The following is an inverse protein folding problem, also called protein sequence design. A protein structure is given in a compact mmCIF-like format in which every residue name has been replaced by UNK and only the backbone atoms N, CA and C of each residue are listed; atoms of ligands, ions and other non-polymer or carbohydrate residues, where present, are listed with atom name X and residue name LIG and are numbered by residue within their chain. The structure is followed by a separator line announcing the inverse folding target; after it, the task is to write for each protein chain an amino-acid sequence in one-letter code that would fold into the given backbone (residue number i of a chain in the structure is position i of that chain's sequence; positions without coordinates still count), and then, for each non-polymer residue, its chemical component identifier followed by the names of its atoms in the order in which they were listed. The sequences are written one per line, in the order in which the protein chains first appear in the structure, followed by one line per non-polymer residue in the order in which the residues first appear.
data_IF_437129957023
#
_entry.id   IF_437129957023
#
_cell.length_a   1.000
_cell.length_b   1.000
_cell.length_c   1.000
_cell.angle_alpha   90.00
_cell.angle_beta   90.00
_cell.angle_gamma   90.00
#
_symmetry.space_group_name_H-M   'P 1'
#
loop_
_entity.id
_entity.type
_entity.pdbx_description
1 polymer ?
#
# COMPACT_ATOMS: atom_id res chain seq x y z
N UNK A 1 -21.58 -13.78 -8.11
CA UNK A 1 -20.48 -14.59 -7.62
C UNK A 1 -20.04 -14.40 -6.44
N UNK A 2 -19.86 -15.71 -6.13
CA UNK A 2 -19.23 -16.19 -4.30
C UNK A 2 -17.82 -15.61 -4.26
N UNK A 3 -17.37 -15.26 -2.54
CA UNK A 3 -15.82 -14.62 -3.22
C UNK A 3 -15.06 -16.17 -3.25
N UNK A 4 -14.32 -15.72 -3.99
CA UNK A 4 -13.30 -17.12 -3.54
C UNK A 4 -12.38 -16.77 -3.02
N UNK A 5 -11.82 -18.20 -2.60
CA UNK A 5 -10.76 -18.04 -1.25
C UNK A 5 -9.47 -18.20 -1.53
N UNK A 6 -8.81 -17.16 -1.19
CA UNK A 6 -7.39 -17.10 -0.97
C UNK A 6 -6.30 -18.26 -0.49
N UNK A 7 -6.68 -18.99 -1.14
CA UNK A 7 -6.07 -20.52 -0.42
C UNK A 7 -4.42 -20.98 -1.81
N UNK A 8 -4.16 -22.19 -1.48
CA UNK A 8 -3.10 -22.90 -2.43
C UNK A 8 -3.68 -22.69 -3.76
N UNK A 9 -4.83 -23.05 -3.84
CA UNK A 9 -5.15 -23.29 -5.45
C UNK A 9 -5.04 -22.12 -6.01
N UNK A 10 -5.88 -20.66 -5.21
CA UNK A 10 -5.95 -19.43 -6.12
C UNK A 10 -4.79 -19.38 -6.50
N UNK A 11 -3.69 -19.30 -5.61
CA UNK A 11 -2.16 -18.86 -5.78
C UNK A 11 -1.41 -19.24 -6.60
N UNK A 12 -2.19 -20.91 -6.92
CA UNK A 12 -1.23 -21.62 -8.45
C UNK A 12 -1.84 -21.44 -9.57
N UNK A 13 -3.12 -20.58 -9.72
CA UNK A 13 -3.82 -20.06 -11.03
C UNK A 13 -3.43 -19.11 -11.14
N UNK A 14 -2.41 -18.04 -10.01
CA UNK A 14 -2.34 -16.85 -10.25
C UNK A 14 -1.00 -16.39 -9.40
N UNK A 15 -0.20 -17.13 -10.32
CA UNK A 15 1.10 -17.17 -10.00
C UNK A 15 2.27 -15.88 -10.41
N UNK A 16 2.78 -15.46 -9.36
CA UNK A 16 3.28 -14.23 -9.30
C UNK A 16 5.09 -14.67 -10.41
N UNK A 17 4.72 -13.38 -10.97
CA UNK A 17 5.82 -13.65 -12.10
C UNK A 17 7.48 -14.12 -10.95
N UNK A 18 8.08 -14.59 -12.16
CA UNK A 18 9.42 -15.39 -11.53
C UNK A 18 10.16 -13.96 -12.07
N UNK A 19 11.85 -13.34 -11.62
CA UNK A 19 12.85 -12.76 -11.99
C UNK A 19 13.62 -13.63 -13.08
N UNK A 20 13.78 -13.05 -13.79
CA UNK A 20 14.33 -13.96 -15.31
C UNK A 20 16.11 -13.41 -14.66
N UNK A 21 16.72 -14.61 -14.98
CA UNK A 21 18.37 -14.91 -14.60
C UNK A 21 19.46 -13.39 -15.37
N UNK A 22 18.26 -12.45 -16.13
CA UNK A 22 19.09 -11.66 -16.37
C UNK A 22 18.38 -10.00 -15.80
N UNK A 23 17.65 -10.40 -14.80
CA UNK A 23 17.14 -9.54 -14.13
C UNK A 23 18.01 -7.89 -13.54
N UNK A 24 17.37 -6.93 -14.01
CA UNK A 24 18.48 -5.55 -13.27
C UNK A 24 17.63 -5.14 -12.03
N UNK A 25 18.15 -4.35 -11.37
CA UNK A 25 17.41 -3.29 -10.29
C UNK A 25 16.16 -2.54 -10.90
N UNK A 26 16.72 -2.80 -12.43
CA UNK A 26 15.44 -1.08 -12.75
C UNK A 26 14.21 -2.01 -13.60
N UNK A 27 14.60 -3.37 -14.07
CA UNK A 27 13.70 -4.33 -14.59
C UNK A 27 13.24 -5.13 -13.54
N UNK A 28 13.03 -5.19 -12.43
CA UNK A 28 12.84 -5.46 -10.96
C UNK A 28 11.71 -4.49 -10.65
N UNK A 29 11.49 -3.13 -10.61
CA UNK A 29 10.16 -2.55 -10.77
C UNK A 29 10.98 -1.53 -9.80
N UNK A 30 10.80 -0.18 -9.67
CA UNK A 30 11.16 1.04 -9.14
C UNK A 30 9.62 1.38 -8.15
N UNK A 31 9.64 1.32 -7.11
CA UNK A 31 8.96 1.81 -6.18
C UNK A 31 9.27 2.92 -5.50
N UNK A 32 7.79 4.09 -5.35
CA UNK A 32 7.88 5.46 -4.61
C UNK A 32 7.15 5.11 -3.68
N UNK A 33 7.52 5.52 -2.70
CA UNK A 33 6.88 5.91 -1.26
C UNK A 33 6.65 7.54 -0.49
N UNK A 34 5.69 8.15 -0.60
CA UNK A 34 5.23 9.52 -0.45
C UNK A 34 4.82 9.56 1.17
N UNK A 35 4.99 10.20 2.04
CA UNK A 35 4.46 9.95 3.19
C UNK A 35 5.46 10.76 4.49
N UNK A 36 5.21 10.17 5.34
CA UNK A 36 6.15 10.11 6.95
C UNK A 36 6.23 11.67 6.87
N UNK A 37 4.94 11.89 7.99
CA UNK A 37 5.05 13.21 8.56
C UNK A 37 5.96 13.33 9.81
N UNK A 38 6.61 14.49 10.01
CA UNK A 38 7.03 14.49 11.27
C UNK A 38 7.16 13.76 12.63
N UNK A 39 6.01 13.21 12.88
CA UNK A 39 5.30 12.73 14.24
C UNK A 39 5.39 11.13 13.80
N UNK A 40 5.18 10.33 12.17
CA UNK A 40 5.58 9.11 12.15
C UNK A 40 6.57 8.96 10.97
N UNK A 41 7.50 9.11 11.07
CA UNK A 41 8.40 9.01 10.15
C UNK A 41 8.54 7.43 9.68
N UNK A 42 8.39 6.90 10.57
CA UNK A 42 9.08 5.18 10.34
C UNK A 42 7.99 4.26 9.87
N UNK A 43 7.04 5.09 9.64
CA UNK A 43 6.06 4.34 8.65
C UNK A 43 6.65 4.14 7.33
N UNK A 44 7.14 5.21 6.79
CA UNK A 44 7.63 5.28 5.26
C UNK A 44 8.74 4.31 5.19
N UNK A 45 9.76 4.04 6.74
CA UNK A 45 10.58 3.31 6.00
C UNK A 45 10.08 1.42 6.19
N UNK A 46 9.26 1.19 6.46
CA UNK A 46 8.53 0.12 6.80
C UNK A 46 7.92 -0.06 5.37
N UNK A 47 7.36 0.82 4.81
CA UNK A 47 6.75 0.79 3.25
C UNK A 47 7.83 0.39 2.78
N UNK A 48 8.66 1.16 2.64
CA UNK A 48 9.85 1.08 1.36
C UNK A 48 10.82 -0.70 1.21
N UNK A 49 11.03 -0.59 2.94
CA UNK A 49 11.69 -2.01 2.94
C UNK A 49 11.03 -2.97 3.05
N UNK A 50 9.58 -3.03 3.03
CA UNK A 50 8.60 -4.66 2.72
C UNK A 50 8.70 -4.44 0.97
N UNK A 51 8.82 -3.26 0.28
CA UNK A 51 8.62 -3.22 -0.91
C UNK A 51 9.64 -3.79 -1.76
N UNK A 52 10.76 -3.61 -1.10
CA UNK A 52 12.20 -4.50 -1.42
C UNK A 52 12.13 -5.41 -0.89
N UNK A 53 11.87 -5.98 0.27
CA UNK A 53 11.50 -7.20 0.43
C UNK A 53 10.65 -8.82 -0.15
N UNK A 54 9.81 -8.24 -1.24
CA UNK A 54 8.94 -8.78 -1.88
C UNK A 54 9.69 -8.40 -3.36
N UNK A 55 10.61 -7.78 -3.64
CA UNK A 55 11.68 -8.03 -4.55
C UNK A 55 11.46 -7.18 -5.59
N UNK A 56 10.96 -5.82 -4.95
CA UNK A 56 11.18 -4.15 -6.54
C UNK A 56 12.97 -4.25 -6.39
N UNK A 57 13.23 -3.81 -7.30
CA UNK A 57 14.45 -3.59 -7.48
C UNK A 57 14.63 -2.21 -7.04
N UNK A 58 14.52 -1.19 -6.63
CA UNK A 58 14.72 0.25 -6.07
C UNK A 58 13.53 0.73 -5.54
N UNK A 59 14.10 1.16 -4.62
CA UNK A 59 12.59 2.27 -3.98
C UNK A 59 13.49 3.41 -3.49
N UNK A 60 12.63 4.09 -3.34
CA UNK A 60 12.63 6.04 -2.66
C UNK A 60 11.30 6.68 -2.19
N UNK A 61 11.69 7.57 -0.97
CA UNK A 61 11.21 7.85 -0.49
C UNK A 61 10.82 9.31 -0.72
N UNK A 62 9.83 9.54 -0.69
CA UNK A 62 9.38 11.13 -0.53
C UNK A 62 8.71 11.66 0.56
N UNK A 63 9.30 12.78 1.52
CA UNK A 63 8.86 13.20 2.69
C UNK A 63 9.57 13.97 3.03
N UNK A 64 8.77 14.88 4.22
CA UNK A 64 9.11 16.47 4.96
C UNK A 64 10.97 16.71 5.16
N UNK A 65 11.35 17.81 5.06
CA UNK A 65 12.57 18.09 5.06
C UNK A 65 13.26 17.18 6.71
N UNK A 66 12.38 17.90 7.45
CA UNK A 66 12.79 17.33 9.12
C UNK A 66 13.18 15.94 9.62
N UNK A 67 12.79 14.98 8.77
CA UNK A 67 13.17 13.32 8.66
C UNK A 67 13.61 12.90 7.46
N UNK A 68 13.92 13.57 6.56
CA UNK A 68 14.93 13.23 5.34
C UNK A 68 16.02 12.62 5.58
N UNK A 69 16.85 13.07 6.50
CA UNK A 69 18.37 12.93 6.63
C UNK A 69 18.27 11.64 7.84
N UNK A 70 17.31 11.73 8.30
CA UNK A 70 17.05 10.39 9.51
C UNK A 70 16.68 9.47 8.66
N UNK A 71 15.78 9.39 7.77
CA UNK A 71 15.24 8.09 6.91
C UNK A 71 16.35 7.58 6.38
N UNK A 72 17.60 8.35 5.55
CA UNK A 72 18.41 8.25 4.47
C UNK A 72 19.49 7.35 5.66
N UNK A 73 19.78 7.59 6.28
CA UNK A 73 20.59 7.08 7.68
C UNK A 73 20.41 6.11 7.62
N UNK A 74 19.07 5.62 8.50
CA UNK A 74 18.02 4.72 8.71
C UNK A 74 18.15 3.88 7.95
N UNK A 75 18.25 4.02 6.84
CA UNK A 75 17.54 2.75 5.35
C UNK A 75 18.44 3.09 4.54
N UNK A 76 19.78 3.30 4.06
CA UNK A 76 20.53 3.39 3.15
C UNK A 76 20.46 2.61 1.72
N UNK A 77 19.25 1.86 1.64
CA UNK A 77 18.80 1.01 0.31
C UNK A 77 17.69 1.81 -0.52
N UNK A 78 17.15 2.71 0.33
CA UNK A 78 16.71 3.46 -0.33
C UNK A 78 16.92 5.18 -0.33
N UNK A 79 16.67 6.05 -1.41
CA UNK A 79 16.86 7.29 -1.30
C UNK A 79 15.89 7.76 -1.16
N UNK A 80 16.11 8.80 -0.46
CA UNK A 80 15.36 10.48 0.12
C UNK A 80 15.02 11.44 -0.54
N UNK A 81 13.90 11.80 -0.95
CA UNK A 81 14.02 13.19 -1.52
C UNK A 81 12.86 13.67 -0.70
N UNK A 82 13.52 15.33 0.29
CA UNK A 82 12.95 16.10 0.67
C UNK A 82 11.81 17.13 -0.32
N UNK A 83 10.35 17.13 0.52
CA UNK A 83 10.01 18.36 -0.07
C UNK A 83 9.35 19.76 0.74
N UNK A 84 8.31 20.09 0.58
CA UNK A 84 7.81 20.66 1.68
C UNK A 84 7.13 19.92 2.58
N UNK A 85 7.60 20.91 4.37
CA UNK A 85 6.75 20.90 4.99
C UNK A 85 5.61 21.38 5.65
N UNK A 86 4.20 21.21 6.30
CA UNK A 86 3.81 22.23 6.59
C UNK A 86 3.90 22.48 8.21
N UNK A 87 3.60 23.95 9.27
CA UNK A 87 3.53 23.81 10.45
C UNK A 87 3.41 23.02 10.96
N UNK A 88 1.96 21.62 11.14
CA UNK A 88 1.86 20.72 11.53
C UNK A 88 3.13 19.13 11.61
N UNK A 89 3.84 19.50 10.52
CA UNK A 89 5.22 18.62 10.12
C UNK A 89 4.11 17.64 8.92
N UNK A 90 3.19 18.34 8.08
CA UNK A 90 2.79 17.18 7.19
C UNK A 90 3.57 17.49 5.82
N UNK A 91 3.71 16.44 4.82
CA UNK A 91 3.81 16.58 4.02
C UNK A 91 3.09 17.59 2.79
N UNK A 92 3.78 18.79 2.03
CA UNK A 92 3.73 20.27 1.31
C UNK A 92 3.99 19.54 0.34
N UNK A 93 3.22 20.14 -0.97
CA UNK A 93 3.64 19.50 -2.22
C UNK A 93 4.25 20.93 -3.09
N UNK A 94 4.58 21.98 -2.10
CA UNK A 94 5.09 23.14 -2.51
C UNK A 94 6.74 23.19 -2.47
N UNK A 95 7.60 23.05 -3.74
CA UNK A 95 7.39 22.97 -4.98
C UNK A 95 7.02 21.59 -5.38
N UNK A 96 6.18 21.18 -6.39
CA UNK A 96 5.78 19.87 -6.40
C UNK A 96 6.63 19.07 -7.76
N UNK A 97 7.70 20.02 -8.16
CA UNK A 97 8.70 19.34 -8.93
C UNK A 97 9.72 18.39 -8.73
N UNK A 98 9.48 17.86 -7.07
CA UNK A 98 10.87 17.04 -6.86
C UNK A 98 9.68 15.19 -7.00
N UNK A 99 8.66 15.63 -6.65
CA UNK A 99 7.77 14.22 -6.41
C UNK A 99 7.47 14.16 -7.69
N UNK A 100 7.24 15.32 -8.78
CA UNK A 100 7.10 14.70 -10.01
C UNK A 100 8.04 13.97 -10.67
N UNK A 101 9.70 14.78 -10.87
CA UNK A 101 10.63 14.42 -11.26
C UNK A 101 10.74 12.40 -11.15
N UNK A 102 10.47 12.46 -9.71
CA UNK A 102 10.33 10.83 -9.02
C UNK A 102 9.02 10.11 -9.70
N UNK A 103 8.22 10.62 -9.95
CA UNK A 103 7.22 10.19 -10.11
C UNK A 103 6.81 9.79 -12.42
N UNK A 104 7.75 10.46 -12.83
CA UNK A 104 8.21 9.87 -13.79
C UNK A 104 9.32 8.77 -14.29
N UNK A 105 10.09 8.61 -13.46
CA UNK A 105 10.88 7.30 -13.00
C UNK A 105 10.50 6.11 -12.48
N UNK A 106 8.80 5.76 -12.03
CA UNK A 106 8.11 5.59 -10.91
C UNK A 106 7.37 4.07 -11.47
N UNK A 107 7.83 3.16 -11.39
CA UNK A 107 6.68 1.91 -11.97
C UNK A 107 5.26 1.99 -11.36
N UNK A 108 5.54 2.07 -9.63
CA UNK A 108 4.19 2.13 -8.45
C UNK A 108 4.32 3.42 -7.85
N UNK A 109 3.10 3.90 -6.77
CA UNK A 109 3.90 4.76 -5.89
C UNK A 109 2.80 4.33 -5.00
N UNK A 110 3.13 4.16 -3.62
CA UNK A 110 2.31 4.10 -2.76
C UNK A 110 2.21 5.72 -1.48
N UNK A 111 1.11 5.58 -1.32
CA UNK A 111 1.01 7.11 -0.67
C UNK A 111 0.03 7.03 0.38
N UNK A 112 0.88 7.62 1.44
CA UNK A 112 0.21 8.03 2.94
C UNK A 112 0.42 7.22 4.29
N UNK A 113 1.36 6.37 3.95
CA UNK A 113 2.00 5.20 4.99
C UNK A 113 2.40 7.16 5.80
N UNK A 114 2.09 7.08 7.07
CA UNK A 114 2.98 8.33 8.05
C UNK A 114 2.53 9.64 7.81
N UNK A 115 1.46 9.90 7.48
CA UNK A 115 0.61 10.75 7.05
C UNK A 115 -0.78 10.53 7.98
N UNK A 116 -1.36 11.48 8.55
CA UNK A 116 -2.25 11.94 9.68
C UNK A 116 -3.25 12.60 9.58
N UNK A 117 -2.77 13.96 9.08
CA UNK A 117 -3.65 14.94 8.34
C UNK A 117 -4.84 14.43 7.11
N UNK A 118 -5.60 14.56 7.15
CA UNK A 118 -6.62 14.01 5.95
C UNK A 118 -6.73 15.06 4.96
N UNK A 119 -6.47 16.53 5.87
CA UNK A 119 -6.57 17.39 4.58
C UNK A 119 -5.39 17.31 3.86
N UNK A 120 -3.74 17.62 5.03
CA UNK A 120 -2.93 17.56 4.23
C UNK A 120 -2.73 16.27 3.05
N UNK A 121 -3.02 15.18 3.16
CA UNK A 121 -3.21 13.92 2.69
C UNK A 121 -3.56 14.31 1.49
N UNK A 122 -5.09 14.52 1.32
CA UNK A 122 -6.04 14.82 0.39
C UNK A 122 -5.21 15.87 -0.88
N UNK A 123 -4.74 17.07 -0.42
CA UNK A 123 -3.70 17.66 -1.14
C UNK A 123 -2.78 17.40 -1.97
N UNK A 124 -2.36 16.27 -1.25
CA UNK A 124 -0.84 15.43 -1.81
C UNK A 124 -1.73 14.44 -2.80
N UNK A 125 -2.69 13.71 -2.49
CA UNK A 125 -3.46 12.61 -3.69
C UNK A 125 -4.13 13.46 -4.73
N UNK A 126 -4.69 14.47 -4.22
CA UNK A 126 -5.17 15.64 -5.60
C UNK A 126 -3.75 16.49 -6.45
N UNK A 127 -3.48 16.66 -5.50
CA UNK A 127 -1.69 16.93 -6.75
C UNK A 127 -1.60 16.05 -7.85
N UNK A 128 -1.27 14.94 -7.14
CA UNK A 128 -1.02 13.55 -8.14
C UNK A 128 -1.93 12.93 -8.81
N UNK A 129 -3.07 13.17 -8.34
CA UNK A 129 -4.41 13.08 -9.46
C UNK A 129 -4.57 13.88 -10.54
N UNK A 130 -4.31 15.40 -10.74
CA UNK A 130 -4.38 16.11 -11.32
C UNK A 130 -3.52 16.24 -12.33
N UNK A 131 -2.33 15.18 -12.58
CA UNK A 131 -1.29 14.84 -13.43
C UNK A 131 -1.01 13.54 -13.18
N UNK A 132 -1.80 12.65 -14.06
CA UNK A 132 -1.93 11.13 -13.71
C UNK A 132 -1.00 10.28 -14.55
N UNK A 133 -0.07 9.74 -14.40
CA UNK A 133 1.06 9.08 -15.17
C UNK A 133 0.54 7.61 -15.51
N UNK A 134 0.49 7.22 -16.63
CA UNK A 134 -0.47 6.37 -17.46
C UNK A 134 -0.03 5.27 -17.09
N UNK A 135 1.71 4.94 -16.97
CA UNK A 135 1.76 3.92 -16.33
C UNK A 135 2.37 3.33 -14.91
N UNK A 136 2.27 4.49 -14.15
CA UNK A 136 2.15 3.89 -12.70
C UNK A 136 1.05 3.31 -11.98
N UNK A 137 1.51 2.28 -11.21
CA UNK A 137 0.61 1.72 -10.41
C UNK A 137 0.09 3.04 -8.98
N UNK A 138 -0.90 3.47 -8.84
CA UNK A 138 -1.29 4.33 -7.58
C UNK A 138 -1.99 3.54 -6.12
N UNK A 139 -1.07 3.28 -5.31
CA UNK A 139 -1.86 2.73 -3.51
C UNK A 139 -1.69 4.00 -3.16
N UNK A 140 -3.22 3.65 -2.60
CA UNK A 140 -3.62 4.80 -1.26
C UNK A 140 -3.85 3.79 -0.24
N UNK A 141 -3.24 4.48 1.14
CA UNK A 141 -3.39 3.57 2.43
C UNK A 141 -3.00 4.90 3.18
N UNK A 142 -3.82 4.83 4.27
CA UNK A 142 -4.35 5.51 5.97
C UNK A 142 -5.12 7.01 5.35
N UNK A 143 -4.44 8.22 5.72
CA UNK A 143 -5.00 9.23 5.55
C UNK A 143 -5.50 9.56 4.23
N UNK A 144 -3.99 9.31 3.20
CA UNK A 144 -4.76 9.74 1.94
C UNK A 144 -5.66 8.45 1.13
N UNK A 145 -5.53 7.34 1.57
CA UNK A 145 -6.90 6.54 1.17
C UNK A 145 -8.50 7.03 1.81
N UNK A 146 -8.21 7.29 2.96
CA UNK A 146 -9.98 8.17 3.80
C UNK A 146 -10.14 9.29 2.65
N UNK A 147 -9.31 10.05 2.54
CA UNK A 147 -9.33 11.03 1.61
C UNK A 147 -10.01 10.97 0.31
N UNK A 148 -9.61 10.21 -0.07
CA UNK A 148 -10.04 9.86 -1.82
C UNK A 148 -11.34 10.09 -2.02
N UNK A 149 -12.27 9.57 -1.25
CA UNK A 149 -13.94 9.78 -1.18
C UNK A 149 -14.12 10.61 -2.00
N UNK A 150 -13.55 12.28 -1.48
CA UNK A 150 -14.04 13.45 -2.46
C UNK A 150 -13.14 13.64 -3.69
N UNK A 151 -12.19 12.90 -3.81
CA UNK A 151 -11.14 13.19 -4.91
C UNK A 151 -11.51 12.04 -6.12
N UNK A 152 -12.94 11.28 -6.04
CA UNK A 152 -13.42 9.70 -7.43
C UNK A 152 -12.69 10.36 -8.49
N UNK A 153 -13.47 11.82 -8.98
CA UNK A 153 -13.12 11.77 -10.11
C UNK A 153 -11.83 12.13 -10.94
N UNK A 154 -11.02 12.81 -10.21
CA UNK A 154 -9.72 12.75 -10.50
C UNK A 154 -8.84 11.85 -10.57
N UNK A 155 -9.33 10.52 -9.18
CA UNK A 155 -8.57 9.43 -9.78
C UNK A 155 -9.08 8.77 -10.56
N UNK A 156 -9.88 8.78 -11.36
CA UNK A 156 -10.46 8.30 -12.54
C UNK A 156 -9.45 8.16 -13.47
N UNK A 157 -8.43 8.81 -13.61
CA UNK A 157 -7.38 8.81 -14.30
C UNK A 157 -5.95 7.80 -13.90
N UNK A 158 -6.21 7.14 -12.81
CA UNK A 158 -5.90 5.87 -12.14
C UNK A 158 -6.68 4.94 -12.64
N UNK A 159 -7.37 4.41 -13.00
CA UNK A 159 -8.56 3.47 -13.39
C UNK A 159 -7.94 2.39 -13.51
N UNK A 160 -8.02 1.01 -13.32
CA UNK A 160 -7.71 -0.17 -12.93
C UNK A 160 -6.41 -0.23 -12.98
N UNK A 161 -5.33 1.12 -12.22
CA UNK A 161 -4.09 0.68 -11.64
C UNK A 161 -4.15 1.41 -10.37
N UNK A 162 -5.24 1.77 -9.88
CA UNK A 162 -5.32 2.51 -8.63
C UNK A 162 -5.73 1.09 -7.29
N UNK A 163 -5.38 1.16 -6.25
CA UNK A 163 -5.21 0.30 -5.23
C UNK A 163 -5.68 1.37 -4.09
N UNK A 164 -6.62 0.84 -3.46
CA UNK A 164 -7.15 1.40 -1.85
C UNK A 164 -7.07 0.36 -0.90
N UNK A 165 -6.00 0.63 0.03
CA UNK A 165 -6.53 -0.39 1.42
C UNK A 165 -6.71 0.12 2.75
N UNK A 166 -8.09 0.45 2.90
CA UNK A 166 -8.68 0.40 3.39
C UNK A 166 -8.90 -0.56 5.07
N UNK A 167 -8.63 0.03 5.99
CA UNK A 167 -9.48 -0.33 7.68
C UNK A 167 -10.87 -0.34 7.59
N UNK A 168 -12.19 -0.35 8.45
CA UNK A 168 -13.91 0.06 8.54
C UNK A 168 -13.40 1.15 8.52
N UNK A 169 -12.82 2.06 9.71
CA UNK A 169 -13.47 3.26 9.23
C UNK A 169 -12.70 4.01 8.18
N UNK A 170 -11.37 4.06 8.00
CA UNK A 170 -11.16 4.43 6.14
C UNK A 170 -12.21 4.26 5.23
N UNK A 171 -12.34 3.20 5.23
CA UNK A 171 -13.37 2.71 4.53
C UNK A 171 -14.85 3.45 4.68
N UNK A 172 -15.68 3.77 5.79
CA UNK A 172 -16.72 4.49 5.68
C UNK A 172 -16.32 6.44 5.50
N UNK A 173 -14.93 6.62 5.80
CA UNK A 173 -14.90 7.87 5.42
C UNK A 173 -14.60 7.89 3.99
N UNK A 174 -14.11 6.78 3.10
CA UNK A 174 -14.04 7.04 1.59
C UNK A 174 -15.11 6.96 1.10
N UNK A 175 -16.47 5.87 1.55
CA UNK A 175 -17.48 6.01 1.25
C UNK A 175 -18.43 7.55 1.90
N UNK A 176 -18.40 7.82 2.99
CA UNK A 176 -19.39 9.41 3.36
C UNK A 176 -20.25 8.22 3.57
N UNK A 177 -20.19 7.26 5.06
CA UNK A 177 -21.09 6.64 5.20
C UNK A 177 -20.87 6.12 6.84
N UNK A 178 -21.58 5.23 7.26
CA UNK A 178 -21.40 5.44 9.04
C UNK A 178 -20.52 3.94 9.30
N UNK A 179 -19.55 3.34 9.71
CA UNK A 179 -18.54 2.53 10.06
C UNK A 179 -19.67 1.03 10.23
N UNK A 180 -20.59 1.27 11.00
CA UNK A 180 -21.56 0.44 11.30
C UNK A 180 -22.34 -0.36 9.93
N UNK A 181 -22.59 0.57 8.67
CA UNK A 181 -22.68 0.05 7.64
C UNK A 181 -21.59 -0.73 6.83
N UNK A 182 -20.60 -0.33 7.36
CA UNK A 182 -19.28 -1.06 6.84
C UNK A 182 -19.45 -2.53 7.37
N UNK A 183 -18.90 -2.60 8.62
CA UNK A 183 -19.58 -3.65 9.25
C UNK A 183 -20.57 -4.53 9.18
N UNK A 184 -21.58 -4.19 8.71
CA UNK A 184 -22.45 -5.21 8.64
C UNK A 184 -22.34 -5.44 7.17
N UNK A 185 -22.22 -5.23 6.04
CA UNK A 185 -21.91 -5.99 4.89
C UNK A 185 -20.41 -5.82 4.26
N UNK A 186 -20.16 -5.72 4.95
CA UNK A 186 -18.09 -5.63 4.43
C UNK A 186 -17.63 -6.21 2.69
N UNK A 187 -18.06 -7.18 2.80
CA UNK A 187 -18.18 -7.85 0.90
C UNK A 187 -19.11 -6.73 -0.29
N UNK A 188 -20.08 -6.53 0.44
CA UNK A 188 -21.32 -5.19 -0.55
C UNK A 188 -20.03 -4.25 -0.29
N UNK A 189 -19.61 -3.82 0.22
CA UNK A 189 -19.11 -2.32 0.29
C UNK A 189 -17.81 -2.46 -0.46
N UNK A 190 -17.15 -3.28 0.11
CA UNK A 190 -15.69 -3.38 -0.79
C UNK A 190 -16.09 -3.72 -2.28
N UNK A 191 -17.28 -4.39 -2.55
CA UNK A 191 -17.27 -4.50 -4.21
C UNK A 191 -17.69 -2.91 -4.87
N UNK A 192 -18.64 -2.59 -3.72
CA UNK A 192 -19.46 -0.92 -4.64
C UNK A 192 -18.48 0.20 -4.24
N UNK A 193 -17.25 0.45 -3.32
CA UNK A 193 -16.16 0.98 -3.29
C UNK A 193 -15.54 0.51 -4.84
N UNK A 194 -14.94 -0.91 -4.90
CA UNK A 194 -14.15 -1.11 -6.08
C UNK A 194 -14.57 -0.68 -7.28
N UNK A 195 -16.03 -0.74 -7.60
CA UNK A 195 -16.75 -0.51 -8.66
C UNK A 195 -16.56 1.69 -8.90
N UNK A 196 -16.84 1.85 -7.77
CA UNK A 196 -17.28 3.58 -8.04
C UNK A 196 -16.06 4.36 -7.90
N UNK A 197 -15.15 3.55 -7.53
CA UNK A 197 -13.14 3.80 -7.54
C UNK A 197 -12.72 3.43 -9.01
N UNK A 198 -13.07 2.61 -9.76
CA UNK A 198 -12.84 1.71 -10.78
C UNK A 198 -11.31 1.22 -9.98
N UNK A 199 -11.23 0.54 -9.08
CA UNK A 199 -9.85 0.73 -7.95
C UNK A 199 -10.16 -1.14 -7.59
N UNK A 200 -8.89 -1.79 -7.16
CA UNK A 200 -8.86 -2.32 -6.37
C UNK A 200 -9.03 -2.27 -4.87
N UNK A 201 -10.09 -2.42 -4.11
CA UNK A 201 -10.14 -2.53 -2.74
C UNK A 201 -9.47 -3.19 -1.53
N UNK A 202 -9.20 -3.42 -1.04
CA UNK A 202 -8.72 -4.33 0.26
C UNK A 202 -9.13 -3.69 1.27
N UNK A 203 -9.99 -4.12 1.48
CA UNK A 203 -10.99 -3.52 3.16
C UNK A 203 -10.40 -4.67 4.18
N UNK A 204 -9.00 -4.28 4.92
CA UNK A 204 -8.64 -4.70 6.20
C UNK A 204 -9.18 -4.52 7.54
N UNK A 205 -9.59 -6.19 7.81
CA UNK A 205 -10.31 -6.58 9.19
C UNK A 205 -9.54 -8.20 9.42
N UNK A 206 -10.28 -8.46 10.47
CA UNK A 206 -10.24 -10.01 10.90
C UNK A 206 -10.08 -10.75 9.80
N UNK A 207 -11.58 -10.68 8.71
CA UNK A 207 -11.06 -10.82 7.40
C UNK A 207 -11.15 -9.75 6.47
N UNK A 208 -9.79 -10.22 5.45
CA UNK A 208 -9.72 -9.42 4.57
C UNK A 208 -10.47 -9.56 3.15
N UNK A 209 -11.46 -8.41 2.80
CA UNK A 209 -11.73 -8.83 1.20
C UNK A 209 -11.36 -7.76 0.17
N UNK A 210 -10.59 -8.27 -0.70
CA UNK A 210 -10.18 -7.93 -1.82
C UNK A 210 -11.02 -7.86 -3.03
N UNK A 211 -11.25 -6.74 -3.73
CA UNK A 211 -12.66 -6.30 -4.19
C UNK A 211 -12.11 -5.60 -5.37
N UNK A 212 -12.53 -6.17 -6.48
CA UNK A 212 -11.85 -5.64 -8.00
C UNK A 212 -13.24 -4.98 -8.89
N UNK A 213 -12.95 -3.98 -9.49
CA UNK A 213 -13.96 -3.07 -10.39
C UNK A 213 -14.78 -4.02 -11.23
N UNK A 214 -13.94 -5.26 -11.72
CA UNK A 214 -14.69 -6.12 -12.56
C UNK A 214 -15.56 -7.16 -12.30
N UNK A 215 -16.14 -7.26 -10.71
CA UNK A 215 -16.25 -7.86 -10.20
C UNK A 215 -15.79 -8.97 -9.27
N UNK A 216 -14.11 -9.25 -10.03
CA UNK A 216 -13.17 -10.28 -9.06
C UNK A 216 -13.39 -10.05 -7.55
N UNK A 217 -13.99 -11.02 -6.40
CA UNK A 217 -13.65 -10.99 -5.07
C UNK A 217 -12.87 -12.24 -4.81
N UNK A 218 -12.09 -12.30 -3.56
CA UNK A 218 -11.35 -13.08 -2.60
C UNK A 218 -11.48 -12.49 -1.21
N UNK A 219 -12.27 -13.49 -0.75
CA UNK A 219 -11.50 -13.15 1.12
C UNK A 219 -10.27 -13.93 1.50
N UNK A 220 -9.68 -13.16 2.21
CA UNK A 220 -8.58 -14.02 2.97
C UNK A 220 -9.12 -13.89 4.80
N UNK A 221 -8.85 -14.88 5.61
CA UNK A 221 -9.40 -15.30 6.37
C UNK A 221 -8.29 -15.61 7.39
N UNK A 222 -6.93 -15.32 6.95
CA UNK A 222 -5.48 -15.60 7.92
C UNK A 222 -4.95 -14.53 8.51
N UNK A 223 -3.78 -14.74 9.32
CA UNK A 223 -2.92 -13.33 9.83
C UNK A 223 -2.72 -13.50 11.47
N UNK A 224 -3.82 -13.54 11.73
CA UNK A 224 -3.79 -13.53 13.46
C UNK A 224 -3.96 -12.32 14.03
N UNK A 225 -3.92 -12.04 15.16
CA UNK A 225 -4.26 -11.14 16.09
C UNK A 225 -3.11 -9.98 16.33
N UNK A 226 -2.19 -10.53 15.94
CA UNK A 226 -0.96 -10.09 16.13
C UNK A 226 -0.49 -8.95 15.27
N UNK A 227 -1.16 -8.88 14.28
CA UNK A 227 -1.09 -8.30 13.15
C UNK A 227 -1.95 -6.98 13.54
N UNK A 228 -2.64 -6.80 14.54
CA UNK A 228 -3.06 -5.90 15.23
C UNK A 228 -2.46 -4.93 15.71
N UNK A 229 -1.10 -4.41 15.26
CA UNK A 229 0.00 -3.76 15.82
C UNK A 229 0.31 -2.39 14.58
N UNK A 230 0.64 -1.42 15.69
CA UNK A 230 1.44 0.12 14.69
C UNK A 230 2.33 -0.39 13.63
N UNK A 231 2.02 0.40 12.51
CA UNK A 231 3.09 -0.23 11.04
C UNK A 231 2.45 -0.89 10.67
N UNK A 232 1.84 -2.37 11.03
CA UNK A 232 1.74 -3.35 10.18
C UNK A 232 0.58 -3.34 8.55
N UNK A 233 -0.23 -2.24 8.69
CA UNK A 233 -0.78 -1.83 7.47
C UNK A 233 0.41 -1.01 6.25
N UNK A 234 1.75 -0.01 7.17
CA UNK A 234 2.50 0.45 6.56
C UNK A 234 3.24 -0.84 6.01
N UNK A 235 3.60 -1.60 6.35
CA UNK A 235 4.16 -3.19 5.72
C UNK A 235 3.35 -3.70 4.54
N UNK A 236 2.20 -4.03 4.76
CA UNK A 236 1.44 -4.38 4.06
C UNK A 236 0.99 -3.53 2.60
N UNK A 237 1.03 -1.69 2.80
CA UNK A 237 0.78 -1.27 1.54
C UNK A 237 2.23 -1.17 0.90
N UNK A 238 3.49 -1.73 1.68
CA UNK A 238 4.92 -1.60 0.66
C UNK A 238 4.87 -2.79 0.29
N UNK A 239 4.12 -4.28 0.88
CA UNK A 239 4.41 -5.28 -0.07
C UNK A 239 3.61 -5.26 -1.13
N UNK A 240 2.26 -4.70 -1.33
CA UNK A 240 1.20 -4.53 -2.45
C UNK A 240 2.09 -3.72 -3.16
N UNK A 241 2.79 -2.71 -3.12
CA UNK A 241 3.48 -1.09 -3.74
C UNK A 241 4.79 -1.92 -4.27
N UNK A 242 5.70 -3.22 -3.74
CA UNK A 242 6.51 -3.58 -4.44
C UNK A 242 6.05 -4.36 -5.46
N UNK A 243 5.07 -4.98 -5.21
CA UNK A 243 4.46 -6.29 -6.28
C UNK A 243 4.04 -5.29 -7.40
N UNK A 244 3.24 -4.29 -7.32
CA UNK A 244 3.10 -3.50 -8.43
C UNK A 244 3.68 -2.69 -9.06
N UNK A 245 5.53 -2.11 -8.69
CA UNK A 245 6.01 -1.68 -9.00
C UNK A 245 6.94 -3.30 -9.99
N UNK A 246 6.99 -4.01 -9.75
CA UNK A 246 6.94 -5.81 -10.69
C UNK A 246 6.64 -5.76 -11.45
N UNK A 247 5.01 -5.24 -11.91
CA UNK A 247 4.33 -5.36 -12.69
C UNK A 247 3.37 -6.37 -12.53
N UNK A 248 3.33 -6.76 -11.47
CA UNK A 248 1.92 -7.78 -11.06
C UNK A 248 0.42 -6.94 -11.35
N UNK A 249 -0.64 -7.43 -11.64
CA UNK A 249 -1.90 -7.20 -12.12
C UNK A 249 -2.25 -6.31 -10.94
N UNK A 250 -3.25 -5.45 -10.91
CA UNK A 250 -3.06 -4.78 -9.23
C UNK A 250 -4.12 -5.83 -8.23
N UNK A 251 -4.60 -6.31 -9.13
CA UNK A 251 -5.46 -7.58 -8.00
C UNK A 251 -5.27 -8.47 -7.55
N UNK A 252 -4.35 -9.36 -8.27
CA UNK A 252 -3.15 -10.27 -8.04
C UNK A 252 -2.29 -9.49 -6.93
N UNK A 253 -1.77 -8.47 -7.20
CA UNK A 253 -0.89 -7.85 -6.33
C UNK A 253 -1.37 -7.63 -4.65
N UNK A 254 -2.87 -6.97 -4.67
CA UNK A 254 -3.69 -6.73 -3.54
C UNK A 254 -3.83 -8.10 -2.81
N UNK A 255 -4.09 -9.32 -3.47
CA UNK A 255 -4.29 -10.81 -3.13
C UNK A 255 -3.30 -11.58 -2.78
N UNK A 256 -2.46 -11.20 -3.15
CA UNK A 256 -0.36 -11.98 -3.05
C UNK A 256 0.03 -10.84 -1.46
N UNK A 257 0.03 -9.89 -1.68
CA UNK A 257 0.13 -8.83 -0.38
C UNK A 257 -0.57 -9.26 0.63
N UNK A 258 -1.65 -8.92 1.09
CA UNK A 258 -2.58 -9.98 2.14
C UNK A 258 -2.00 -10.69 2.03
N UNK A 259 -1.88 -12.24 1.45
CA UNK A 259 -1.01 -13.17 1.82
C UNK A 259 0.10 -13.29 2.32
N UNK A 260 0.99 -13.24 1.88
CA UNK A 260 2.38 -12.80 2.23
C UNK A 260 2.90 -12.16 3.42
N UNK A 261 1.62 -10.77 3.76
CA UNK A 261 1.32 -9.98 4.79
C UNK A 261 0.91 -11.11 6.13
N UNK A 262 -0.05 -11.83 6.06
CA UNK A 262 -0.69 -13.04 6.83
C UNK A 262 0.03 -13.81 7.22
N UNK A 263 0.43 -14.56 6.05
CA UNK A 263 1.23 -15.85 6.31
C UNK A 263 2.55 -15.04 7.39
N UNK A 264 3.28 -14.18 6.97
CA UNK A 264 5.02 -13.44 8.05
C UNK A 264 4.20 -13.77 9.20
N UNK A 265 2.84 -13.13 9.49
CA UNK A 265 2.25 -13.02 10.48
C UNK A 265 1.84 -14.04 11.59
N UNK A 266 1.51 -14.95 10.85
CA UNK A 266 1.37 -16.42 11.26
C UNK A 266 2.92 -17.03 11.99
N UNK A 267 3.89 -16.52 10.95
CA UNK A 267 5.28 -17.27 11.13
C UNK A 267 5.70 -16.84 12.49
N UNK A 268 5.85 -15.20 12.69
CA UNK A 268 6.20 -14.81 13.78
C UNK A 268 5.00 -15.11 15.17
N UNK A 269 3.69 -15.42 14.99
CA UNK A 269 3.08 -15.85 16.09
C UNK A 269 3.37 -17.45 16.23
N UNK A 270 3.87 -18.44 15.41
CA UNK A 270 4.56 -19.24 16.14
C UNK A 270 5.70 -19.01 16.76
N UNK A 271 6.85 -18.11 16.09
CA UNK A 271 8.31 -17.92 16.89
C UNK A 271 8.03 -17.45 18.09
N UNK A 272 7.01 -16.09 17.99
CA UNK A 272 7.36 -15.11 19.49
C UNK A 272 6.44 -15.25 20.08
N UNK A 273 5.11 -15.48 19.66
CA UNK A 273 3.46 -15.92 20.36
C UNK A 273 2.61 -14.53 20.07
N UNK A 274 0.95 -15.06 19.88
CA UNK A 274 0.17 -15.17 19.41
C UNK A 274 -0.11 -13.08 18.84
N UNK A 275 0.36 -12.53 20.08
CA UNK A 275 0.87 -10.89 19.99
C UNK A 275 2.39 -10.31 20.32
N UNK A 276 2.91 -8.96 20.32
CA UNK A 276 3.54 -8.70 20.64
C UNK A 276 5.15 -8.57 19.70
N UNK A 277 5.09 -9.52 18.82
CA UNK A 277 6.05 -8.85 17.44
C UNK A 277 5.89 -7.69 17.06
N UNK A 278 6.77 -6.96 16.97
CA UNK A 278 6.85 -5.73 15.80
C UNK A 278 6.34 -6.09 14.51
N UNK A 279 5.80 -4.96 13.56
CA UNK A 279 5.40 -4.84 12.64
C UNK A 279 7.02 -4.71 11.78
N UNK A 280 8.23 -4.26 12.02
CA UNK A 280 9.25 -4.46 11.51
C UNK A 280 9.78 -5.75 11.55
N UNK A 281 9.78 -6.85 12.25
CA UNK A 281 9.86 -8.59 12.78
C UNK A 281 8.94 -8.64 11.23
N UNK A 282 7.99 -8.41 10.61
CA UNK A 282 7.58 -9.03 9.33
C UNK A 282 8.14 -9.16 8.43
N UNK A 283 9.24 -8.10 7.82
CA UNK A 283 9.79 -7.64 7.06
C UNK A 283 11.11 -8.80 6.34
N UNK A 284 11.82 -9.52 7.59
CA UNK A 284 12.34 -10.22 7.07
C UNK A 284 11.69 -11.76 6.98
N UNK A 285 10.20 -12.21 7.30
CA UNK A 285 9.59 -13.14 6.99
C UNK A 285 9.21 -13.19 5.80
N UNK A 286 9.31 -12.11 4.71
CA UNK A 286 8.48 -12.29 3.42
C UNK A 286 9.23 -12.55 2.58
N UNK A 287 10.84 -12.46 2.47
CA UNK A 287 11.63 -12.90 0.83
C UNK A 287 11.45 -14.87 1.18
N UNK A 288 11.27 -15.65 2.27
CA UNK A 288 11.12 -16.81 1.99
C UNK A 288 9.65 -17.23 1.98
N UNK A 289 8.63 -16.71 2.24
CA UNK A 289 7.35 -16.69 1.27
C UNK A 289 6.91 -16.31 -0.04
N UNK A 290 7.77 -16.00 -1.10
CA UNK A 290 7.64 -15.45 -2.14
C UNK A 290 8.04 -17.12 -2.36
N UNK A 291 7.24 -17.36 -3.94
CA UNK A 291 7.47 -18.33 -4.78
C UNK A 291 9.10 -18.55 -5.44
N UNK A 292 9.49 -19.46 -5.19
CA UNK A 292 10.71 -19.89 -5.74
C UNK A 292 10.80 -20.31 -7.78
#
# INVERSE_FOLDING_TARGET
MSAASLDAAWRAANALPSPSGEATKNSRGRLLCVGGARRVPGALRLTAEAGLRVGAGKARMVTVPSVALMLGVLFPEAAVVAVGEDEAGEVLLEPAEPLFREMDRTDAAVVGPGMIDRQAAGRVVERIAAEPREKVGLLLDAAACAAAGALRDLLQGYAGRLVLTPHGQEMAELCGCDPAEIAADPEARARDAARRFGAVVTLKGTRTWIAAPDGRLVLYGGGGIGLATGGSGDVLAGVIGGLLARGVDPFAAACWGVWLHGEAGRALAAKVGPVGFLAGELLPELPALLPR
#
